data_IF_128645340563
#
_entry.id   IF_128645340563
#
_cell.length_a   1.000
_cell.length_b   1.000
_cell.length_c   1.000
_cell.angle_alpha   90.00
_cell.angle_beta   90.00
_cell.angle_gamma   90.00
#
_symmetry.space_group_name_H-M   'P 1'
#
loop_
_entity.id
_entity.type
_entity.pdbx_description
1 polymer ?
#
# COMPACT_ATOMS: atom_id res chain seq x y z
N UNK A 1 51.37 7.46 0.13
CA UNK A 1 52.21 6.69 1.33
C UNK A 1 52.39 7.45 2.16
N UNK A 2 51.37 7.33 3.68
CA UNK A 2 51.65 7.28 5.08
C UNK A 2 51.10 6.29 6.20
N UNK A 3 52.33 6.23 6.63
CA UNK A 3 52.33 4.72 8.21
C UNK A 3 52.57 5.82 9.15
N UNK A 4 50.99 5.36 10.43
CA UNK A 4 51.40 5.31 11.83
C UNK A 4 50.68 5.68 12.34
N UNK A 5 49.79 5.24 13.84
CA UNK A 5 50.67 4.19 14.10
C UNK A 5 49.32 3.78 15.18
N UNK A 6 49.23 1.96 15.49
CA UNK A 6 48.19 2.06 16.62
C UNK A 6 48.99 1.97 18.28
N UNK A 7 48.22 2.31 18.91
CA UNK A 7 47.66 1.52 20.23
C UNK A 7 46.75 1.96 20.85
N UNK A 8 45.92 1.54 21.76
CA UNK A 8 46.02 0.47 22.64
C UNK A 8 44.42 0.24 22.67
N UNK A 9 44.10 -1.42 23.46
CA UNK A 9 42.78 -1.79 23.60
C UNK A 9 42.10 -1.61 25.00
N UNK A 10 41.01 -1.29 25.19
CA UNK A 10 40.51 -2.06 26.18
C UNK A 10 38.57 -1.99 26.04
N UNK A 11 37.70 -2.81 26.52
CA UNK A 11 36.69 -2.68 26.08
C UNK A 11 35.09 -2.12 26.37
N UNK A 12 34.02 -1.53 25.67
CA UNK A 12 33.06 -1.36 26.39
C UNK A 12 32.03 -1.36 24.81
N UNK A 13 30.96 -1.95 25.48
CA UNK A 13 29.89 -2.28 24.74
C UNK A 13 29.97 -2.71 23.39
N UNK A 14 29.87 -3.86 23.03
CA UNK A 14 29.21 -4.01 21.98
C UNK A 14 27.46 -4.33 21.79
N UNK A 15 27.35 -2.87 21.64
CA UNK A 15 26.12 -2.57 21.62
C UNK A 15 25.44 -3.78 20.20
N UNK A 16 24.48 -4.22 20.43
CA UNK A 16 23.93 -5.31 19.50
C UNK A 16 23.15 -3.66 18.56
N UNK A 17 23.76 -3.67 17.82
CA UNK A 17 23.44 -2.88 15.80
C UNK A 17 23.03 -4.29 15.30
N UNK A 18 21.98 -4.88 15.51
CA UNK A 18 21.62 -6.06 14.91
C UNK A 18 21.70 -5.74 13.41
N UNK A 19 22.04 -6.55 12.85
CA UNK A 19 21.86 -6.34 11.24
C UNK A 19 20.70 -6.18 10.72
N UNK A 20 20.32 -5.33 10.94
CA UNK A 20 19.19 -5.22 10.11
C UNK A 20 19.26 -4.33 8.65
N UNK A 21 20.40 -4.87 7.92
CA UNK A 21 20.77 -4.50 6.72
C UNK A 21 20.40 -5.42 6.19
N UNK A 22 19.19 -5.27 5.47
CA UNK A 22 18.28 -6.23 4.00
C UNK A 22 17.92 -7.33 4.48
N UNK A 23 17.13 -7.09 5.13
CA UNK A 23 15.79 -8.13 5.93
C UNK A 23 14.66 -8.63 4.81
N UNK A 24 15.16 -8.38 3.30
CA UNK A 24 14.67 -9.25 2.36
C UNK A 24 13.56 -10.75 2.60
N UNK A 25 12.18 -10.40 2.44
CA UNK A 25 11.30 -11.27 3.17
C UNK A 25 10.44 -11.97 1.55
N UNK A 26 10.58 -12.67 1.40
CA UNK A 26 9.30 -13.26 0.63
C UNK A 26 7.96 -13.73 0.95
N UNK A 27 7.55 -13.16 0.21
CA UNK A 27 5.75 -13.16 0.88
C UNK A 27 5.12 -13.89 -1.09
N UNK A 28 4.20 -14.37 -0.59
CA UNK A 28 3.21 -15.22 -1.78
C UNK A 28 2.24 -14.83 -1.68
N UNK A 29 1.64 -14.64 -2.47
CA UNK A 29 0.16 -14.50 -3.16
C UNK A 29 -0.46 -14.67 -3.98
N UNK A 30 -1.33 -15.75 -3.81
CA UNK A 30 -1.91 -16.99 -4.65
C UNK A 30 -0.59 -17.27 -5.19
N UNK A 31 -0.44 -17.67 -6.07
CA UNK A 31 0.90 -18.49 -6.76
C UNK A 31 2.43 -17.49 -7.04
N UNK A 32 1.90 -16.40 -6.82
CA UNK A 32 2.67 -15.63 -7.26
C UNK A 32 4.10 -15.21 -5.98
N UNK A 33 5.26 -15.00 -6.01
CA UNK A 33 6.19 -14.47 -5.04
C UNK A 33 6.65 -12.75 -5.00
N UNK A 34 6.87 -12.07 -4.44
CA UNK A 34 7.25 -10.92 -4.42
C UNK A 34 8.06 -10.51 -2.83
N UNK A 35 9.58 -10.99 -3.86
CA UNK A 35 10.73 -10.34 -2.73
C UNK A 35 10.84 -9.02 -2.75
N UNK A 36 10.23 -8.12 -0.81
CA UNK A 36 9.87 -7.17 -0.24
C UNK A 36 11.20 -7.00 0.74
N UNK A 37 11.40 -5.59 0.97
CA UNK A 37 12.17 -4.95 1.78
C UNK A 37 11.06 -5.01 3.24
N UNK A 38 11.02 -6.22 3.69
CA UNK A 38 10.35 -6.06 5.30
C UNK A 38 10.57 -5.20 6.50
N UNK A 39 11.68 -4.38 6.44
CA UNK A 39 12.03 -3.60 7.03
C UNK A 39 11.09 -2.15 6.76
N UNK A 40 11.18 -1.73 5.35
CA UNK A 40 10.75 -0.40 5.20
C UNK A 40 9.27 -1.19 5.30
N UNK A 41 8.85 -2.18 4.75
CA UNK A 41 7.26 -2.44 5.12
C UNK A 41 6.96 -2.67 6.34
N UNK A 42 7.55 -3.00 7.58
CA UNK A 42 7.20 -3.00 8.80
C UNK A 42 7.20 -1.66 9.29
N UNK A 43 7.98 -0.87 8.98
CA UNK A 43 8.11 0.77 9.35
C UNK A 43 6.67 1.48 9.02
N UNK A 44 6.01 1.21 7.88
CA UNK A 44 4.85 2.09 7.56
C UNK A 44 3.45 1.19 7.97
N UNK A 45 3.79 -0.26 8.01
CA UNK A 45 2.46 -0.88 8.46
C UNK A 45 2.17 -1.89 9.51
N UNK A 46 2.20 -1.15 10.57
CA UNK A 46 1.86 -2.36 12.30
C UNK A 46 0.71 -4.00 11.77
N UNK A 47 0.38 -3.43 10.70
CA UNK A 47 -0.68 -5.20 10.49
C UNK A 47 0.66 -6.03 9.80
N UNK A 48 1.79 -5.65 8.96
CA UNK A 48 2.70 -6.26 8.39
C UNK A 48 3.71 -6.42 9.26
N UNK A 49 4.19 -5.76 10.09
CA UNK A 49 4.93 -6.07 11.36
C UNK A 49 4.39 -7.29 12.61
N UNK A 50 2.99 -7.00 12.46
CA UNK A 50 2.95 -8.12 13.26
C UNK A 50 2.53 -9.57 12.47
N UNK A 51 2.32 -9.97 11.34
CA UNK A 51 2.45 -10.87 9.90
C UNK A 51 3.68 -11.42 9.89
N UNK A 52 4.72 -10.34 9.84
CA UNK A 52 5.96 -11.06 10.06
C UNK A 52 6.47 -11.49 10.95
N UNK A 53 6.19 -10.98 12.10
CA UNK A 53 6.97 -11.40 13.62
C UNK A 53 6.38 -12.68 13.97
N UNK A 54 5.17 -13.01 13.22
CA UNK A 54 4.63 -14.66 13.72
C UNK A 54 5.30 -15.75 12.87
N UNK A 55 5.78 -14.62 11.54
CA UNK A 55 6.22 -16.15 10.53
C UNK A 55 8.02 -15.79 10.58
N UNK A 56 8.62 -16.12 11.75
CA UNK A 56 10.08 -15.74 12.21
C UNK A 56 11.02 -16.71 11.10
N UNK A 57 10.64 -17.91 10.17
CA UNK A 57 11.32 -18.56 9.95
C UNK A 57 11.48 -17.83 8.14
N UNK A 58 13.19 -17.77 8.38
CA UNK A 58 13.64 -16.97 7.33
C UNK A 58 13.49 -17.55 5.95
N UNK A 59 13.52 -18.78 5.50
CA UNK A 59 13.43 -19.30 4.38
C UNK A 59 12.02 -19.66 3.68
N UNK A 60 11.07 -19.61 4.74
CA UNK A 60 9.43 -19.96 4.23
C UNK A 60 9.02 -18.62 3.72
N UNK A 61 8.14 -18.55 2.44
CA UNK A 61 8.08 -17.35 2.14
C UNK A 61 6.54 -17.23 2.72
N UNK A 62 6.04 -16.52 3.41
CA UNK A 62 5.16 -15.32 4.42
C UNK A 62 3.96 -15.52 3.14
N UNK A 63 2.52 -16.61 3.60
CA UNK A 63 1.54 -16.92 2.40
C UNK A 63 0.92 -15.62 2.87
N UNK A 64 0.15 -15.00 2.11
CA UNK A 64 -0.86 -14.00 2.04
C UNK A 64 -2.28 -14.11 1.92
N UNK A 65 -3.61 -14.34 2.38
CA UNK A 65 -4.51 -14.57 1.98
C UNK A 65 -5.89 -13.57 1.65
N UNK A 66 -7.22 -13.53 0.88
CA UNK A 66 -7.73 -12.93 0.82
C UNK A 66 -7.59 -11.50 -0.19
N UNK A 67 -7.18 -11.32 -1.01
CA UNK A 67 -6.51 -10.31 -2.33
C UNK A 67 -5.81 -10.91 -3.60
N UNK A 68 -5.73 -10.57 -4.34
CA UNK A 68 -5.12 -11.22 -5.84
C UNK A 68 -3.18 -10.38 -5.38
N UNK A 69 -2.55 -11.10 -6.29
CA UNK A 69 -1.36 -10.94 -6.72
C UNK A 69 -1.07 -9.26 -7.56
N UNK A 70 -2.13 -9.60 -8.15
CA UNK A 70 -2.27 -7.91 -8.54
C UNK A 70 -2.55 -6.80 -8.21
N UNK A 71 -3.83 -6.66 -6.88
CA UNK A 71 -3.68 -5.59 -5.67
C UNK A 71 -2.65 -5.68 -4.97
N UNK A 72 -1.59 -6.39 -4.83
CA UNK A 72 -1.17 -6.84 -3.78
C UNK A 72 0.83 -5.79 -4.54
N UNK A 73 0.65 -6.30 -5.87
CA UNK A 73 1.33 -5.77 -6.88
C UNK A 73 1.11 -3.76 -7.00
N UNK A 74 0.32 -3.75 -6.95
CA UNK A 74 -0.48 -2.05 -7.10
C UNK A 74 -0.33 -1.59 -5.71
N UNK A 75 -0.21 -1.89 -4.80
CA UNK A 75 -0.02 -1.65 -3.31
C UNK A 75 1.29 -1.45 -2.95
N UNK A 76 2.11 -2.39 -3.61
CA UNK A 76 3.77 -1.83 -3.47
C UNK A 76 4.39 -1.12 -4.16
N UNK A 77 3.44 -0.70 -5.55
CA UNK A 77 3.86 -0.04 -6.71
C UNK A 77 3.59 1.13 -6.03
N UNK A 78 2.57 1.71 -4.99
CA UNK A 78 1.52 3.43 -4.42
C UNK A 78 2.78 3.41 -3.26
N UNK A 79 3.84 2.41 -2.98
CA UNK A 79 4.52 2.68 -1.52
C UNK A 79 5.74 3.23 -2.27
N UNK A 80 6.57 3.00 -3.43
CA UNK A 80 7.62 3.25 -4.35
C UNK A 80 7.57 4.85 -4.81
N UNK A 81 6.10 5.19 -5.04
CA UNK A 81 6.09 6.50 -5.53
C UNK A 81 5.57 7.53 -5.32
N UNK A 82 6.56 8.52 -5.20
CA UNK A 82 6.53 9.55 -3.89
C UNK A 82 4.44 10.79 -4.43
N UNK A 83 3.53 10.28 -5.79
CA UNK A 83 2.72 10.96 -5.69
C UNK A 83 1.59 9.81 -7.00
N UNK A 84 0.63 9.30 -6.50
CA UNK A 84 0.02 8.84 -7.20
C UNK A 84 -0.78 9.47 -8.26
N UNK A 85 -0.35 8.96 -9.51
CA UNK A 85 -0.96 9.67 -11.02
C UNK A 85 -2.57 10.01 -10.70
N UNK A 86 -3.05 10.52 -11.02
CA UNK A 86 -4.48 10.78 -11.34
C UNK A 86 -5.18 9.26 -12.41
N UNK A 87 -6.28 9.08 -12.03
CA UNK A 87 -6.90 7.74 -12.69
C UNK A 87 -7.31 8.57 -14.28
N UNK A 88 -7.10 7.78 -15.50
CA UNK A 88 -6.98 8.67 -16.40
C UNK A 88 -8.20 7.71 -17.39
N UNK A 89 -8.55 6.07 -17.20
CA UNK A 89 -8.83 5.33 -17.57
C UNK A 89 -9.63 4.33 -16.32
N UNK A 90 -10.48 3.31 -16.54
CA UNK A 90 -11.20 2.45 -15.51
C UNK A 90 -9.91 1.82 -14.98
N UNK A 91 -8.60 1.30 -15.57
CA UNK A 91 -8.04 0.42 -14.97
C UNK A 91 -7.03 1.04 -13.92
N UNK A 92 -6.47 2.27 -14.45
CA UNK A 92 -6.21 3.28 -13.60
C UNK A 92 -6.37 3.59 -12.10
N UNK A 93 -8.17 3.39 -12.06
CA UNK A 93 -9.15 3.55 -10.79
C UNK A 93 -9.16 2.58 -10.56
N UNK A 94 -9.22 1.06 -10.93
CA UNK A 94 -9.14 0.38 -9.98
C UNK A 94 -7.67 -0.17 -9.56
N UNK A 95 -6.63 0.72 -9.99
CA UNK A 95 -5.72 0.42 -9.67
C UNK A 95 -5.54 1.45 -7.87
N UNK A 96 -6.16 2.62 -8.41
CA UNK A 96 -6.54 3.36 -6.99
C UNK A 96 -6.97 3.10 -5.83
N UNK A 97 -8.10 1.87 -6.47
CA UNK A 97 -9.35 1.63 -5.33
C UNK A 97 -8.57 0.43 -4.64
N UNK A 98 -7.70 -0.53 -5.50
CA UNK A 98 -6.85 -1.58 -4.91
C UNK A 98 -5.98 -1.24 -4.18
N UNK A 99 -5.47 0.03 -3.97
CA UNK A 99 -4.54 0.79 -2.93
C UNK A 99 -5.57 0.97 -1.95
N UNK A 100 -6.26 1.37 -1.99
CA UNK A 100 -7.11 2.31 -1.26
C UNK A 100 -7.43 1.01 -0.23
N UNK A 101 -7.83 -0.26 -0.97
CA UNK A 101 -8.66 -1.34 -0.02
C UNK A 101 -7.37 -2.10 0.94
N UNK A 102 -5.92 -1.92 0.14
CA UNK A 102 -4.91 -2.80 1.01
C UNK A 102 -4.41 -1.75 2.03
N UNK A 103 -4.13 -0.57 1.69
CA UNK A 103 -3.90 0.34 2.31
C UNK A 103 -4.42 0.32 3.70
N UNK A 104 -5.77 0.45 3.60
CA UNK A 104 -6.77 0.47 5.13
C UNK A 104 -6.08 -1.78 5.81
N UNK A 105 -6.53 -2.52 4.66
CA UNK A 105 -5.96 -3.96 5.21
C UNK A 105 -4.59 -3.99 5.87
N UNK A 106 -3.91 -3.33 5.55
CA UNK A 106 -2.28 -3.15 6.14
C UNK A 106 -2.30 -1.96 6.91
N UNK A 107 -2.87 -1.16 7.60
CA UNK A 107 -3.24 -0.29 8.10
C UNK A 107 -1.61 0.51 8.12
N UNK A 108 -1.73 1.06 6.44
CA UNK A 108 -0.66 2.27 6.46
C UNK A 108 -1.96 3.29 5.36
N UNK A 109 -1.69 3.80 7.02
CA UNK A 109 -2.64 4.95 7.48
C UNK A 109 -2.37 6.62 6.05
N UNK A 110 -0.94 6.67 6.15
CA UNK A 110 -0.33 7.76 4.97
C UNK A 110 -0.98 7.69 3.98
N UNK A 111 -0.57 6.49 2.96
CA UNK A 111 -1.30 5.92 1.68
C UNK A 111 -2.94 5.95 1.54
N UNK A 112 -3.55 5.45 3.17
CA UNK A 112 -5.16 5.52 2.50
C UNK A 112 -5.76 6.57 2.42
N UNK A 113 -5.00 7.80 3.49
CA UNK A 113 -5.55 9.14 3.53
C UNK A 113 -5.08 9.69 2.14
N UNK A 114 -3.85 9.56 1.89
CA UNK A 114 -3.42 10.05 0.45
C UNK A 114 -4.18 9.54 -1.02
N UNK A 115 -4.57 7.99 -0.76
CA UNK A 115 -5.65 7.17 -2.02
C UNK A 115 -6.82 8.22 -2.01
N UNK A 116 -7.60 8.43 -0.57
CA UNK A 116 -8.93 8.53 -0.73
C UNK A 116 -8.79 9.69 -0.95
N UNK A 117 -7.87 10.95 -0.71
CA UNK A 117 -7.95 12.33 -0.93
C UNK A 117 -7.32 12.53 -2.56
N UNK A 118 -6.96 11.57 -3.24
CA UNK A 118 -6.81 11.35 -4.75
C UNK A 118 -8.17 11.32 -5.13
N UNK A 119 -8.75 10.14 -4.62
CA UNK A 119 -10.01 9.58 -5.31
C UNK A 119 -11.02 10.39 -4.97
N UNK A 120 -11.03 10.80 -4.03
CA UNK A 120 -12.39 12.02 -3.88
C UNK A 120 -12.20 13.16 -4.80
N UNK A 121 -10.65 13.75 -5.04
CA UNK A 121 -10.47 15.16 -5.72
C UNK A 121 -10.84 14.42 -7.49
N UNK A 122 -10.66 13.20 -7.62
CA UNK A 122 -11.40 12.78 -9.31
C UNK A 122 -12.81 12.43 -9.30
N UNK A 123 -13.34 12.43 -8.29
CA UNK A 123 -14.93 11.96 -8.54
C UNK A 123 -15.03 13.51 -8.58
N UNK A 124 -14.94 14.73 -7.56
CA UNK A 124 -15.22 15.87 -7.79
C UNK A 124 -15.48 16.58 -8.89
N UNK A 125 -13.82 16.47 -9.56
CA UNK A 125 -14.13 16.57 -10.91
C UNK A 125 -14.98 16.73 -11.87
N UNK A 126 -15.85 15.42 -11.77
CA UNK A 126 -17.60 14.96 -11.94
C UNK A 126 -17.13 15.07 -13.86
N UNK A 127 -16.04 15.36 -14.15
CA UNK A 127 -15.80 15.23 -15.72
C UNK A 127 -14.62 13.75 -16.19
N UNK A 128 -14.40 13.06 -15.44
CA UNK A 128 -13.52 12.20 -15.38
C UNK A 128 -13.53 10.79 -16.06
N UNK A 129 -12.87 10.67 -16.98
CA UNK A 129 -13.58 9.49 -17.96
C UNK A 129 -13.84 8.33 -17.32
N UNK A 130 -12.36 8.13 -16.51
CA UNK A 130 -11.92 6.78 -15.53
C UNK A 130 -13.67 6.95 -14.55
N UNK A 131 -14.18 7.74 -13.60
CA UNK A 131 -15.14 7.76 -12.76
C UNK A 131 -16.50 7.41 -13.96
N UNK A 132 -16.79 8.57 -14.96
CA UNK A 132 -17.90 7.91 -16.02
C UNK A 132 -18.07 6.29 -16.21
N UNK A 133 -17.24 6.28 -16.95
CA UNK A 133 -17.18 4.75 -17.51
C UNK A 133 -16.63 3.45 -16.45
N UNK A 134 -16.64 3.49 -14.92
CA UNK A 134 -16.13 2.81 -14.10
C UNK A 134 -17.18 1.89 -14.06
N UNK A 135 -16.72 0.21 -13.76
CA UNK A 135 -17.90 -0.41 -13.46
C UNK A 135 -18.64 -0.81 -12.10
N UNK A 136 -20.00 -1.10 -12.02
CA UNK A 136 -20.50 -1.12 -11.06
C UNK A 136 -19.92 -1.02 -9.37
N UNK A 137 -19.17 -2.54 -9.77
CA UNK A 137 -18.16 -2.88 -8.31
C UNK A 137 -17.05 -1.71 -8.06
N UNK A 138 -16.39 -0.86 -9.23
CA UNK A 138 -15.86 0.26 -8.77
C UNK A 138 -16.97 1.00 -8.16
N UNK A 139 -17.87 1.26 -8.92
CA UNK A 139 -18.90 2.83 -8.11
C UNK A 139 -18.99 1.95 -6.66
N UNK A 140 -19.28 0.83 -6.04
CA UNK A 140 -20.11 0.16 -4.84
C UNK A 140 -18.17 0.89 -4.32
N UNK A 141 -17.47 0.11 -4.75
CA UNK A 141 -16.49 0.90 -3.53
C UNK A 141 -15.75 2.38 -3.42
N UNK A 142 -16.24 2.91 -4.65
CA UNK A 142 -15.96 4.85 -4.33
C UNK A 142 -17.25 4.84 -3.29
N UNK A 143 -18.54 4.44 -3.51
CA UNK A 143 -19.53 4.90 -2.28
C UNK A 143 -19.12 4.62 -1.19
N UNK A 144 -18.66 3.48 -0.96
CA UNK A 144 -17.93 3.17 0.57
C UNK A 144 -17.11 3.98 1.00
N UNK A 145 -15.97 4.45 0.23
CA UNK A 145 -15.50 5.33 0.52
C UNK A 145 -15.57 6.89 0.66
N UNK A 146 -16.62 7.64 0.01
CA UNK A 146 -17.63 8.67 0.34
C UNK A 146 -18.39 8.67 1.49
N UNK A 147 -19.66 7.35 1.85
CA UNK A 147 -19.97 7.25 2.72
C UNK A 147 -18.97 7.14 4.12
N UNK A 148 -17.73 7.02 3.87
CA UNK A 148 -16.92 6.60 5.03
C UNK A 148 -16.50 8.22 5.37
N UNK A 149 -15.77 8.76 4.58
CA UNK A 149 -15.78 10.49 4.44
C UNK A 149 -16.92 11.46 4.98
N UNK A 150 -18.06 10.92 5.27
CA UNK A 150 -18.87 11.86 5.04
C UNK A 150 -19.66 12.52 4.51
N UNK A 151 -19.03 12.81 3.17
CA UNK A 151 -19.18 13.39 1.82
C UNK A 151 -20.53 13.27 1.22
N UNK A 152 -21.72 14.16 1.57
CA UNK A 152 -23.16 13.38 1.01
C UNK A 152 -22.95 14.09 -0.08
N UNK A 153 -22.27 15.09 -0.70
CA UNK A 153 -22.40 15.56 -1.82
C UNK A 153 -22.02 14.63 -2.72
N UNK A 154 -20.69 13.99 -2.89
CA UNK A 154 -20.70 13.07 -3.56
C UNK A 154 -20.67 11.93 -3.73
N UNK A 155 -21.37 11.45 -2.27
CA UNK A 155 -22.56 10.15 -2.08
C UNK A 155 -24.31 10.54 -3.07
N UNK A 156 -24.14 11.67 -3.05
CA UNK A 156 -25.36 11.93 -3.89
C UNK A 156 -25.28 11.69 -5.63
N UNK A 157 -24.23 12.57 -5.79
CA UNK A 157 -23.17 12.32 -7.34
C UNK A 157 -22.96 11.25 -7.41
N UNK A 158 -22.85 9.97 -6.67
CA UNK A 158 -22.05 8.66 -6.77
C UNK A 158 -23.66 7.66 -7.52
N UNK A 159 -24.78 7.79 -6.27
CA UNK A 159 -25.87 7.05 -6.44
C UNK A 159 -26.66 8.00 -7.64
N UNK A 160 -26.50 8.91 -8.20
CA UNK A 160 -27.26 9.55 -9.56
C UNK A 160 -26.25 8.84 -10.53
N UNK A 161 -24.89 8.29 -10.47
CA UNK A 161 -24.08 8.27 -11.52
C UNK A 161 -24.74 6.49 -12.02
N UNK A 162 -25.33 5.58 -10.37
CA UNK A 162 -25.60 4.63 -10.59
C UNK A 162 -26.94 4.34 -11.12
N UNK A 163 -28.05 5.00 -10.54
CA UNK A 163 -29.26 5.38 -11.60
C UNK A 163 -29.72 5.46 -12.90
N UNK A 164 -28.63 5.98 -13.29
CA UNK A 164 -28.57 6.23 -14.88
C UNK A 164 -27.59 5.44 -15.75
N UNK A 165 -27.61 4.09 -15.19
CA UNK A 165 -26.90 2.54 -15.68
C UNK A 165 -27.74 1.95 -15.61
#
# INVERSE_FOLDING_TARGET
MTITALPTCSPKIKGKRDNLKNQSRIFQVESTLFEVNAAKLCEVSPAIKKIVSKNMETHSPIVLHGHTSQKFENFLWALSVDSIPPPLNEKTLERLLDVEELSKRYSVRELQVRTESDLLATITEGTNPAILACSSRSLVRMLQIVLRVHNNTLFSFLIQMWAWR
#
